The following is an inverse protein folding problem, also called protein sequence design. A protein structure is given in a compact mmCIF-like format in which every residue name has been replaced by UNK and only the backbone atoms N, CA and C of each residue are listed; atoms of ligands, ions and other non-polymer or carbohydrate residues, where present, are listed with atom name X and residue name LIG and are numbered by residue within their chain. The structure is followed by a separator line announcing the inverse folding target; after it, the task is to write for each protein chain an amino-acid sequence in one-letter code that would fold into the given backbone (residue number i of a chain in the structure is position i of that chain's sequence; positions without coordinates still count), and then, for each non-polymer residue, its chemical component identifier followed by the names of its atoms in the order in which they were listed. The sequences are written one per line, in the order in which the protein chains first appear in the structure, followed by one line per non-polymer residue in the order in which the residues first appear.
data_IF_158334164986
#
_entry.id   IF_158334164986
#
_cell.length_a   1.000
_cell.length_b   1.000
_cell.length_c   1.000
_cell.angle_alpha   90.00
_cell.angle_beta   90.00
_cell.angle_gamma   90.00
#
_symmetry.space_group_name_H-M   'P 1'
#
loop_
_entity.id
_entity.type
_entity.pdbx_description
1 polymer ?
#
# COMPACT_ATOMS: atom_id res chain seq x y z
N UNK A 1 16.84 4.28 31.89
CA UNK A 1 17.47 2.71 30.83
C UNK A 1 16.87 4.10 29.68
N UNK A 2 18.34 4.38 28.89
CA UNK A 2 17.92 5.09 27.62
C UNK A 2 17.90 3.94 26.35
N UNK A 3 16.91 3.55 25.53
CA UNK A 3 16.73 2.65 24.72
C UNK A 3 16.48 3.76 23.48
N UNK A 4 17.26 3.19 22.73
CA UNK A 4 16.90 3.39 21.07
C UNK A 4 15.89 2.85 20.06
N UNK A 5 14.60 3.18 19.79
CA UNK A 5 13.50 2.00 19.57
C UNK A 5 13.64 2.86 17.70
N UNK A 6 13.82 1.92 17.12
CA UNK A 6 13.83 2.33 15.85
C UNK A 6 13.15 0.76 14.48
N UNK A 7 11.88 0.76 13.60
CA UNK A 7 11.55 0.07 13.02
C UNK A 7 12.43 0.09 11.45
N UNK A 8 13.24 -1.45 11.10
CA UNK A 8 14.03 -1.45 10.21
C UNK A 8 13.42 -2.44 9.52
N UNK A 9 13.93 -3.08 8.35
CA UNK A 9 13.87 -4.56 7.60
C UNK A 9 15.23 -4.94 7.30
N UNK A 10 15.26 -5.65 7.57
CA UNK A 10 16.78 -6.55 7.55
C UNK A 10 17.06 -7.17 6.18
N UNK A 11 17.89 -6.63 5.05
CA UNK A 11 18.06 -7.14 3.71
C UNK A 11 19.36 -7.92 3.79
N UNK A 12 19.27 -9.61 3.56
CA UNK A 12 20.38 -10.61 3.68
C UNK A 12 21.11 -9.86 4.98
N UNK A 13 20.25 -9.87 5.82
CA UNK A 13 21.09 -10.23 7.44
C UNK A 13 21.55 -8.67 7.73
N UNK A 14 21.58 -7.74 7.16
CA UNK A 14 22.01 -6.57 7.34
C UNK A 14 20.60 -5.66 7.85
N UNK A 15 21.02 -4.96 9.10
CA UNK A 15 20.42 -4.24 8.85
C UNK A 15 20.44 -2.33 8.74
N UNK A 16 19.58 -1.79 8.03
CA UNK A 16 19.44 -0.99 7.93
C UNK A 16 19.01 0.19 9.11
N UNK A 17 20.26 0.94 9.33
CA UNK A 17 20.32 1.81 10.59
C UNK A 17 19.40 3.39 9.84
N UNK A 18 18.28 3.97 10.36
CA UNK A 18 18.25 5.44 10.01
C UNK A 18 19.12 6.16 10.28
N UNK A 19 19.85 6.70 9.09
CA UNK A 19 20.41 8.14 10.08
C UNK A 19 20.26 8.73 10.87
N UNK A 20 19.32 9.36 11.57
CA UNK A 20 19.24 10.11 12.74
C UNK A 20 19.67 9.01 13.82
N UNK A 21 20.30 8.03 13.84
CA UNK A 21 20.57 6.80 14.94
C UNK A 21 22.13 6.76 14.47
N UNK A 22 22.66 6.40 13.04
CA UNK A 22 24.10 6.13 12.76
C UNK A 22 25.18 6.66 13.87
N UNK A 23 25.15 8.31 14.05
CA UNK A 23 26.08 8.88 15.08
C UNK A 23 26.16 8.22 16.29
N UNK A 24 24.67 7.88 16.88
CA UNK A 24 24.75 7.62 17.94
C UNK A 24 24.91 6.39 18.19
N UNK A 25 24.86 5.09 17.19
CA UNK A 25 25.12 4.21 17.49
C UNK A 25 26.58 3.54 16.95
N UNK A 26 27.71 4.40 16.34
CA UNK A 26 28.94 4.22 16.21
C UNK A 26 29.91 3.89 17.61
N UNK A 27 30.76 3.02 17.08
CA UNK A 27 31.52 2.26 18.15
C UNK A 27 30.87 1.75 19.63
N UNK A 28 29.43 1.45 19.07
CA UNK A 28 28.74 0.88 20.44
C UNK A 28 28.51 -0.56 20.25
N UNK A 29 28.63 -1.78 21.59
CA UNK A 29 27.98 -2.67 20.96
C UNK A 29 26.51 -2.11 21.09
N UNK A 30 25.34 -3.38 20.49
CA UNK A 30 24.57 -3.81 19.84
C UNK A 30 23.28 -4.60 20.26
N UNK A 31 22.56 -4.51 21.56
CA UNK A 31 21.75 -5.98 21.65
C UNK A 31 20.56 -5.79 20.84
N UNK A 32 20.21 -6.44 19.84
CA UNK A 32 19.09 -6.29 18.70
C UNK A 32 18.06 -7.52 19.75
N UNK A 33 16.47 -6.72 19.26
CA UNK A 33 15.32 -7.67 19.92
C UNK A 33 14.76 -7.75 18.38
N UNK A 34 14.51 -8.92 18.26
CA UNK A 34 13.59 -8.52 17.00
C UNK A 34 12.03 -8.82 17.85
N UNK A 35 11.34 -7.66 17.07
CA UNK A 35 9.83 -7.83 17.47
C UNK A 35 9.39 -8.36 16.25
N UNK A 36 8.42 -9.55 16.12
CA UNK A 36 7.60 -9.59 15.09
C UNK A 36 6.12 -8.12 14.68
N UNK A 37 6.80 -7.39 13.96
CA UNK A 37 5.38 -6.32 13.33
C UNK A 37 4.31 -7.15 13.18
N UNK A 38 3.29 -7.36 14.01
CA UNK A 38 2.04 -7.41 12.97
C UNK A 38 1.95 -6.33 12.21
N UNK A 39 1.82 -6.69 11.30
CA UNK A 39 1.13 -5.56 10.31
C UNK A 39 0.00 -5.07 10.99
N UNK A 40 0.09 -4.09 11.25
CA UNK A 40 -0.91 -2.44 11.61
C UNK A 40 -1.43 -2.89 10.03
N UNK A 41 -2.76 -3.49 10.18
CA UNK A 41 -3.35 -4.31 8.59
C UNK A 41 -3.20 -3.35 7.75
N UNK A 42 -2.19 -3.44 6.35
CA UNK A 42 -1.25 -2.74 5.67
C UNK A 42 -3.01 -2.27 4.71
N UNK A 43 -3.34 -1.41 4.71
CA UNK A 43 -4.20 -0.72 4.33
C UNK A 43 -5.55 -1.82 3.94
N UNK A 44 -6.38 -2.34 4.28
CA UNK A 44 -7.61 -3.23 3.72
C UNK A 44 -8.06 -2.80 2.59
N UNK A 45 -7.23 -4.07 2.00
CA UNK A 45 -6.59 -3.32 0.59
C UNK A 45 -8.25 -2.93 -0.25
N UNK A 46 -8.38 -1.80 -0.55
CA UNK A 46 -9.96 -1.05 -1.10
C UNK A 46 -10.29 -2.32 -1.66
N UNK A 47 -11.23 -2.70 -1.41
CA UNK A 47 -11.94 -3.80 -2.46
C UNK A 47 -12.43 -3.19 -3.45
N UNK A 48 -12.70 -4.00 -5.14
CA UNK A 48 -13.41 -3.19 -5.91
C UNK A 48 -14.66 -2.54 -5.56
N UNK A 49 -15.23 -3.28 -5.24
CA UNK A 49 -16.40 -2.86 -4.80
C UNK A 49 -16.53 -1.71 -3.27
N UNK A 50 -15.58 -1.28 -2.96
CA UNK A 50 -15.52 0.15 -2.21
C UNK A 50 -15.19 1.01 -3.04
N UNK A 51 -14.51 1.24 -3.87
CA UNK A 51 -13.94 2.09 -5.02
C UNK A 51 -15.30 2.19 -6.07
N UNK A 52 -15.85 1.23 -6.09
CA UNK A 52 -17.86 1.29 -7.14
C UNK A 52 -18.28 2.17 -6.55
N UNK A 53 -18.46 2.11 -5.59
CA UNK A 53 -19.52 2.45 -3.83
C UNK A 53 -19.08 4.26 -4.07
N UNK A 54 -17.79 4.78 -4.48
CA UNK A 54 -17.88 6.31 -4.82
C UNK A 54 -17.74 6.65 -6.20
N UNK A 55 -18.11 5.94 -7.18
CA UNK A 55 -18.23 6.22 -8.12
C UNK A 55 -20.17 6.40 -8.41
N UNK A 56 -20.44 7.91 -8.17
CA UNK A 56 -21.89 8.75 -8.66
C UNK A 56 -21.78 8.04 -10.26
N UNK A 57 -22.43 7.26 -10.52
CA UNK A 57 -22.91 6.99 -11.73
C UNK A 57 -24.24 7.70 -12.02
N UNK A 58 -24.05 8.77 -12.79
CA UNK A 58 -25.52 9.83 -13.48
C UNK A 58 -25.83 8.66 -14.74
N UNK A 59 -26.63 8.13 -14.00
CA UNK A 59 -27.43 7.33 -15.49
C UNK A 59 -28.62 8.12 -15.57
N UNK A 60 -29.57 7.67 -17.10
CA UNK A 60 -30.71 8.11 -17.30
C UNK A 60 -31.64 7.51 -16.36
N UNK A 61 -32.68 8.06 -15.93
CA UNK A 61 -33.80 7.23 -15.06
C UNK A 61 -34.27 5.85 -15.91
N UNK A 62 -34.41 5.91 -17.30
CA UNK A 62 -34.46 4.65 -18.09
C UNK A 62 -33.16 4.28 -18.90
N UNK A 63 -32.97 2.77 -18.29
CA UNK A 63 -31.86 2.00 -19.04
C UNK A 63 -32.58 0.87 -19.86
N UNK A 64 -34.17 0.86 -20.40
CA UNK A 64 -35.10 0.48 -21.06
C UNK A 64 -34.78 0.09 -22.43
N UNK A 65 -33.32 1.41 -22.89
CA UNK A 65 -33.27 0.83 -24.54
C UNK A 65 -31.94 0.28 -24.22
N UNK A 66 -31.89 -0.77 -25.07
CA UNK A 66 -31.02 -1.75 -25.15
C UNK A 66 -29.73 -0.87 -26.10
N UNK A 67 -28.65 -0.76 -25.63
CA UNK A 67 -27.53 0.10 -26.39
C UNK A 67 -26.17 -1.62 -26.50
N UNK A 68 -27.43 -2.47 -27.53
CA UNK A 68 -26.21 -3.24 -27.95
C UNK A 68 -25.66 -2.33 -29.12
N UNK A 69 -25.42 -1.51 -29.26
CA UNK A 69 -25.02 -0.76 -30.81
C UNK A 69 -23.34 -0.11 -29.96
N UNK A 70 -22.64 -0.26 -29.39
CA UNK A 70 -21.53 0.33 -29.36
C UNK A 70 -20.46 -0.37 -29.47
N UNK A 71 -20.47 -1.55 -29.77
CA UNK A 71 -19.24 -2.13 -30.34
C UNK A 71 -19.30 -2.70 -31.73
N UNK A 72 -18.83 -1.35 -32.25
CA UNK A 72 -18.43 -0.90 -33.92
C UNK A 72 -17.07 -0.17 -34.12
N UNK A 73 -15.79 -1.34 -33.53
CA UNK A 73 -14.64 -0.30 -33.75
C UNK A 73 -14.81 -0.41 -34.88
N UNK A 74 -14.07 0.63 -35.67
CA UNK A 74 -13.74 1.14 -36.83
C UNK A 74 -12.56 -0.38 -37.96
N UNK A 75 -13.77 -0.41 -38.84
CA UNK A 75 -13.00 -1.15 -40.10
C UNK A 75 -12.69 -0.02 -41.33
N UNK A 76 -11.52 0.43 -41.61
CA UNK A 76 -11.41 0.77 -42.94
C UNK A 76 -11.64 0.08 -44.10
N UNK A 77 -12.81 0.41 -44.86
CA UNK A 77 -12.97 0.52 -46.62
C UNK A 77 -12.96 1.32 -47.22
#
# INVERSE_FOLDING_TARGET
MNAIEFQTTAHDGILDIPREHQQKLDGRVLRVVLVDAQAEDADEAETIFARLRRIRIHGPADLSTNHDTSIIGEQDA
#
